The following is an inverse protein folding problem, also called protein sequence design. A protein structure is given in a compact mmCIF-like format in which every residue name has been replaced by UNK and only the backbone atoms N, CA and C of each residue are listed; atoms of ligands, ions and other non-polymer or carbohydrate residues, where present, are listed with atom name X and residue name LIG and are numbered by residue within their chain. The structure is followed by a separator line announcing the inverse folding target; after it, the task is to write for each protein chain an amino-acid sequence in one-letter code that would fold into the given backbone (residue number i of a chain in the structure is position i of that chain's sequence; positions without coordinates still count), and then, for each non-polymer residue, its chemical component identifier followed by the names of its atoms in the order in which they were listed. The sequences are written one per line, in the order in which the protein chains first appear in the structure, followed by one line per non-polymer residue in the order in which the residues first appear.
data_IF_569706371176
#
_entry.id   IF_569706371176
#
_cell.length_a   1.000
_cell.length_b   1.000
_cell.length_c   1.000
_cell.angle_alpha   90.00
_cell.angle_beta   90.00
_cell.angle_gamma   90.00
#
_symmetry.space_group_name_H-M   'P 1'
#
loop_
_entity.id
_entity.type
_entity.pdbx_description
1 polymer ?
#
# COMPACT_ATOMS: atom_id res chain seq x y z
N UNK A 1 -31.60 3.27 -7.78
CA UNK A 1 -30.51 3.81 -8.34
C UNK A 1 -30.24 3.44 -9.52
N UNK A 2 -29.83 3.94 -10.46
CA UNK A 2 -29.72 3.43 -12.52
C UNK A 2 -28.48 2.50 -12.15
N UNK A 3 -27.93 1.90 -13.06
CA UNK A 3 -26.41 1.69 -13.05
C UNK A 3 -25.86 2.22 -13.67
N UNK A 4 -25.70 3.05 -14.45
CA UNK A 4 -24.89 4.79 -14.15
C UNK A 4 -24.30 4.83 -12.95
N UNK A 5 -24.90 4.91 -12.16
CA UNK A 5 -24.55 5.67 -10.64
C UNK A 5 -24.13 4.46 -9.97
N UNK A 6 -23.70 3.30 -9.66
CA UNK A 6 -23.03 2.14 -9.17
C UNK A 6 -22.16 1.93 -9.85
N UNK A 7 -21.82 2.24 -11.08
CA UNK A 7 -20.52 2.12 -11.64
C UNK A 7 -19.96 3.27 -11.67
N UNK A 8 -20.52 4.43 -11.28
CA UNK A 8 -19.46 5.49 -11.09
C UNK A 8 -19.40 5.36 -9.45
N UNK A 9 -19.89 5.08 -8.35
CA UNK A 9 -19.87 4.60 -6.70
C UNK A 9 -18.77 3.84 -6.77
N UNK A 10 -18.43 2.63 -7.89
CA UNK A 10 -17.07 1.68 -7.79
C UNK A 10 -15.96 2.45 -8.24
N UNK A 11 -16.11 3.05 -9.36
CA UNK A 11 -14.88 3.65 -9.88
C UNK A 11 -14.20 4.41 -8.83
N UNK A 12 -15.11 5.55 -8.02
CA UNK A 12 -14.51 6.25 -7.08
C UNK A 12 -14.25 5.82 -6.40
N UNK A 13 -14.82 5.04 -5.69
CA UNK A 13 -13.82 3.88 -4.40
C UNK A 13 -12.65 3.27 -5.13
N UNK A 14 -12.68 2.74 -5.68
CA UNK A 14 -11.37 2.27 -6.40
C UNK A 14 -10.55 3.53 -6.60
N UNK A 15 -10.84 3.95 -7.54
CA UNK A 15 -10.07 5.44 -6.84
C UNK A 15 -9.62 5.56 -5.12
N UNK A 16 -10.18 5.72 -4.93
CA UNK A 16 -9.85 5.88 -3.31
C UNK A 16 -8.86 5.19 -3.10
N UNK A 17 -9.03 3.95 -3.24
CA UNK A 17 -8.19 2.89 -2.85
C UNK A 17 -6.51 3.01 -3.41
N UNK A 18 -6.80 3.09 -4.80
CA UNK A 18 -5.46 3.63 -5.90
C UNK A 18 -4.65 5.00 -4.96
N UNK A 19 -5.40 5.82 -4.62
CA UNK A 19 -4.98 7.23 -3.65
C UNK A 19 -4.47 6.43 -2.52
N UNK A 20 -4.63 5.87 -1.95
CA UNK A 20 -4.51 5.14 -0.80
C UNK A 20 -3.57 4.51 -0.68
N UNK A 21 -3.27 3.54 -1.57
CA UNK A 21 -2.02 2.36 -1.82
C UNK A 21 -1.06 3.17 -2.35
N UNK A 22 -0.54 4.67 -3.24
CA UNK A 22 0.14 5.28 -3.69
C UNK A 22 0.42 6.18 -2.16
N UNK A 23 -0.24 6.56 -1.26
CA UNK A 23 0.15 7.12 -0.61
C UNK A 23 0.72 6.47 0.70
N UNK A 24 0.67 5.08 0.67
CA UNK A 24 1.46 4.38 1.37
C UNK A 24 2.22 4.05 1.07
N UNK A 25 2.37 3.83 -0.36
CA UNK A 25 3.85 3.67 -0.93
C UNK A 25 4.91 4.59 -0.54
N UNK A 26 4.45 5.98 -0.97
CA UNK A 26 5.11 7.61 -1.02
C UNK A 26 5.39 7.42 0.98
N UNK A 27 4.46 6.98 1.79
CA UNK A 27 5.42 6.87 3.44
C UNK A 27 6.10 5.97 3.55
N UNK A 28 5.74 4.37 2.90
CA UNK A 28 7.25 3.52 2.89
C UNK A 28 8.62 4.10 2.44
N UNK A 29 8.44 4.19 1.18
CA UNK A 29 9.60 4.64 0.48
C UNK A 29 10.43 5.97 1.10
N UNK A 30 9.69 6.71 1.08
CA UNK A 30 10.34 8.31 1.64
C UNK A 30 10.11 8.22 3.07
N UNK A 31 9.30 7.80 3.84
CA UNK A 31 9.59 8.28 5.20
C UNK A 31 10.13 6.82 6.04
N UNK A 32 9.81 5.80 5.15
CA UNK A 32 11.04 4.61 6.32
C UNK A 32 12.21 4.89 5.65
N UNK A 33 12.41 5.49 4.65
CA UNK A 33 13.36 5.16 3.50
C UNK A 33 14.52 6.39 4.17
N UNK A 34 14.19 7.30 4.31
CA UNK A 34 14.71 8.75 4.47
C UNK A 34 14.73 9.28 5.82
N UNK A 35 13.45 9.50 6.33
CA UNK A 35 12.54 10.00 7.63
C UNK A 35 13.18 9.00 9.09
N UNK A 36 12.91 7.73 8.71
CA UNK A 36 13.03 6.82 9.72
C UNK A 36 14.63 5.84 9.68
N UNK A 37 15.53 6.95 8.28
CA UNK A 37 17.02 6.28 8.22
C UNK A 37 17.80 6.33 9.40
N UNK A 38 17.61 7.55 10.20
CA UNK A 38 18.16 7.84 10.96
C UNK A 38 18.18 6.70 12.45
N UNK A 39 16.74 6.91 12.82
CA UNK A 39 16.22 5.40 13.87
C UNK A 39 16.42 4.62 13.11
N UNK A 40 16.64 3.79 12.47
CA UNK A 40 16.56 2.50 11.67
C UNK A 40 18.19 2.36 11.12
N UNK A 41 19.18 3.45 11.35
CA UNK A 41 20.68 2.93 11.27
C UNK A 41 20.99 2.92 12.86
N UNK A 42 20.38 3.19 13.84
CA UNK A 42 20.71 3.02 15.35
C UNK A 42 20.61 1.20 15.37
N UNK A 43 19.75 0.83 14.56
CA UNK A 43 19.40 -1.07 14.62
C UNK A 43 20.64 -1.28 13.20
N UNK A 44 21.98 -2.27 13.91
CA UNK A 44 22.40 -2.91 12.88
C UNK A 44 21.70 -3.99 12.71
N UNK A 45 21.52 -4.79 12.08
CA UNK A 45 21.04 -5.70 11.50
C UNK A 45 22.23 -6.75 10.96
N UNK A 46 22.86 -7.62 11.78
CA UNK A 46 23.99 -8.06 11.12
C UNK A 46 25.26 -7.76 10.58
N UNK A 47 25.56 -5.91 11.37
CA UNK A 47 26.24 -5.67 10.51
C UNK A 47 26.21 -4.58 9.66
N UNK A 48 25.05 -4.50 8.92
CA UNK A 48 24.55 -3.57 8.09
C UNK A 48 23.46 -2.58 8.40
N UNK A 49 23.84 -1.68 7.60
CA UNK A 49 23.11 -0.29 8.17
C UNK A 49 21.06 -0.63 7.78
N UNK A 50 20.64 -0.83 8.96
CA UNK A 50 18.56 -1.46 8.15
C UNK A 50 18.18 -0.20 7.63
N UNK A 51 18.63 0.95 7.47
CA UNK A 51 17.92 2.13 6.53
C UNK A 51 18.44 1.49 4.97
N UNK A 52 19.37 1.10 4.62
CA UNK A 52 20.27 0.88 3.22
C UNK A 52 19.43 -0.54 2.93
N UNK A 53 19.66 -1.48 4.14
CA UNK A 53 19.03 -2.70 3.63
C UNK A 53 17.29 -2.41 2.76
N UNK A 54 16.42 -1.37 3.55
CA UNK A 54 15.39 -0.98 3.10
C UNK A 54 15.31 -0.22 2.16
N UNK A 55 16.08 0.29 1.59
CA UNK A 55 15.95 1.09 0.40
C UNK A 55 16.40 0.26 -0.57
N UNK A 56 17.43 -0.82 -0.47
CA UNK A 56 17.33 -1.90 -1.59
C UNK A 56 16.48 -2.78 -1.49
N UNK A 57 16.35 -3.43 -0.84
CA UNK A 57 15.12 -4.64 -0.57
C UNK A 57 14.39 -4.03 0.27
N UNK A 58 13.86 -3.61 1.02
CA UNK A 58 12.49 -3.15 1.63
C UNK A 58 11.39 -3.01 1.22
N UNK A 59 11.80 -2.14 0.43
CA UNK A 59 10.65 -1.51 -0.69
C UNK A 59 9.69 -2.51 -1.25
N UNK A 60 10.58 -3.80 -1.89
CA UNK A 60 10.05 -4.64 -2.60
C UNK A 60 9.39 -5.88 -1.65
N UNK A 61 9.37 -6.03 -0.30
CA UNK A 61 8.69 -6.58 0.46
C UNK A 61 7.36 -5.71 1.04
N UNK A 62 7.46 -4.43 1.23
CA UNK A 62 6.64 -3.53 1.39
C UNK A 62 5.30 -3.71 0.14
N UNK A 63 5.88 -3.40 -0.99
CA UNK A 63 5.37 -3.42 -2.28
C UNK A 63 4.14 -4.93 -2.32
N UNK A 64 5.28 -6.06 -2.19
CA UNK A 64 3.50 -7.03 -1.82
C UNK A 64 2.63 -7.06 -0.93
N UNK A 65 3.41 -6.51 0.44
CA UNK A 65 2.01 -6.14 1.47
C UNK A 65 1.58 -5.58 0.88
N UNK A 66 1.80 -4.48 0.47
CA UNK A 66 0.94 -3.72 -0.38
C UNK A 66 -0.49 -4.34 -1.64
N UNK A 67 0.19 -4.89 -2.35
CA UNK A 67 -0.67 -5.90 -3.34
C UNK A 67 -1.49 -6.53 -2.38
N UNK A 68 -1.58 -7.01 -1.12
CA UNK A 68 -2.34 -8.25 -0.68
C UNK A 68 -3.49 -7.00 0.28
N UNK A 69 -3.13 -6.12 0.73
CA UNK A 69 -3.93 -5.06 1.24
C UNK A 69 -4.48 -4.77 0.17
N UNK A 70 -4.32 -4.26 -1.34
CA UNK A 70 -5.29 -3.68 -2.08
C UNK A 70 -5.80 -4.86 -2.86
N UNK A 71 -5.92 -6.22 -2.78
CA UNK A 71 -6.85 -7.00 -2.93
C UNK A 71 -7.54 -7.49 -2.07
N UNK A 72 -7.12 -7.57 -0.80
CA UNK A 72 -8.18 -7.58 0.52
C UNK A 72 -9.27 -6.45 0.38
N UNK A 73 -8.96 -5.09 -0.05
CA UNK A 73 -9.60 -4.09 0.00
C UNK A 73 -10.61 -4.40 -1.12
N UNK A 74 -10.12 -4.78 -2.57
CA UNK A 74 -11.00 -4.84 -3.72
C UNK A 74 -12.17 -6.19 -3.59
N UNK A 75 -11.54 -7.19 -2.84
CA UNK A 75 -12.33 -8.31 -2.32
C UNK A 75 -13.64 -7.41 -1.19
N UNK A 76 -13.14 -6.56 -0.76
CA UNK A 76 -14.36 -5.88 0.43
C UNK A 76 -14.94 -5.19 -0.24
N UNK A 77 -14.48 -4.25 -1.41
CA UNK A 77 -15.66 -3.60 -2.76
C UNK A 77 -16.65 -4.11 -3.23
N UNK A 78 -15.85 -5.45 -3.76
CA UNK A 78 -16.87 -6.75 -4.57
C UNK A 78 -17.93 -7.31 -3.69
N UNK A 79 -17.71 -7.21 -2.67
CA UNK A 79 -18.67 -8.06 -1.60
C UNK A 79 -19.45 -7.03 -1.23
N UNK A 80 -19.27 -5.84 -0.66
CA UNK A 80 -19.94 -4.19 -0.81
C UNK A 80 -21.00 -4.37 -1.74
N UNK A 81 -20.28 -4.34 -3.00
CA UNK A 81 -21.36 -3.86 -4.32
C UNK A 81 -22.28 -5.25 -5.16
N UNK A 82 -21.70 -6.54 -4.31
CA UNK A 82 -22.65 -7.55 -4.97
C UNK A 82 -22.02 -8.33 -5.99
N UNK A 83 -20.31 -8.14 -7.03
CA UNK A 83 -19.90 -8.40 -7.49
C UNK A 83 -19.71 -10.27 -7.07
N UNK A 84 -20.61 -10.63 -6.45
CA UNK A 84 -20.23 -12.37 -5.79
C UNK A 84 -21.27 -12.71 -7.06
N UNK A 85 -20.75 -13.15 -7.84
CA UNK A 85 -21.32 -14.56 -8.71
C UNK A 85 -20.52 -15.89 -8.08
#
# INVERSE_FOLDING_TARGET
MTEKQKAAAYWKENLKYLVILLSIWFIVSYGAGILFKDALNTIKLGGFKLGFWFAQQGSIYVFVILIFVYVRLMNKLDKKYGYNE
#
